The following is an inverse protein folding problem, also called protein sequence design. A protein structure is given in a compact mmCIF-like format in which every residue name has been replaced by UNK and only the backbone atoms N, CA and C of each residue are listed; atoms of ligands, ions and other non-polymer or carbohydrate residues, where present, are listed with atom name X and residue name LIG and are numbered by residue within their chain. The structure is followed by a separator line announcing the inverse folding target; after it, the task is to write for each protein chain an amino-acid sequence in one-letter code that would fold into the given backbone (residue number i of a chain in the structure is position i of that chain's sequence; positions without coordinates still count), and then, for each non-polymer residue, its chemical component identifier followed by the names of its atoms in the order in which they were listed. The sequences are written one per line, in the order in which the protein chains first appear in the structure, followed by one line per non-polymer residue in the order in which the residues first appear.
data_IF_359798240328
#
_entry.id   IF_359798240328
#
_cell.length_a   1.000
_cell.length_b   1.000
_cell.length_c   1.000
_cell.angle_alpha   90.00
_cell.angle_beta   90.00
_cell.angle_gamma   90.00
#
_symmetry.space_group_name_H-M   'P 1'
#
loop_
_entity.id
_entity.type
_entity.pdbx_description
1 polymer ?
#
# COMPACT_ATOMS: atom_id res chain seq x y z
N UNK A 1 17.84 -3.41 -8.54
CA UNK A 1 17.49 -4.73 -8.16
C UNK A 1 16.39 -5.11 -8.80
N UNK A 2 16.14 -6.34 -9.11
CA UNK A 2 15.66 -7.17 -9.59
C UNK A 2 14.93 -7.89 -9.25
N UNK A 3 13.56 -7.81 -8.35
CA UNK A 3 12.86 -8.31 -8.35
C UNK A 3 11.94 -8.88 -9.07
N UNK A 4 12.30 -10.28 -9.20
CA UNK A 4 11.22 -11.20 -10.05
C UNK A 4 10.22 -11.34 -9.80
N UNK A 5 8.89 -10.89 -9.89
CA UNK A 5 7.92 -11.29 -9.93
C UNK A 5 7.10 -12.70 -10.58
N UNK A 6 6.18 -13.15 -10.06
CA UNK A 6 5.23 -14.32 -11.19
C UNK A 6 4.47 -13.97 -11.56
N UNK A 7 3.70 -13.99 -12.59
CA UNK A 7 2.34 -13.42 -13.05
C UNK A 7 1.35 -13.27 -12.18
N UNK A 8 1.39 -14.34 -11.05
CA UNK A 8 0.23 -13.99 -10.55
C UNK A 8 0.56 -12.94 -9.37
N UNK A 9 2.39 -12.55 -8.89
CA UNK A 9 2.60 -11.92 -8.12
C UNK A 9 2.46 -10.75 -8.81
N UNK A 10 2.78 -10.39 -10.35
CA UNK A 10 2.72 -9.65 -10.72
C UNK A 10 1.37 -9.10 -10.72
N UNK A 11 -0.01 -9.87 -10.53
CA UNK A 11 -1.60 -9.28 -10.32
C UNK A 11 -1.76 -8.95 -8.87
N UNK A 12 -1.07 -9.39 -8.48
CA UNK A 12 -1.08 -9.12 -7.00
C UNK A 12 -0.81 -7.44 -6.12
N UNK A 13 0.50 -7.25 -7.07
CA UNK A 13 0.87 -6.25 -6.63
C UNK A 13 0.41 -5.37 -7.29
N UNK A 14 -0.50 -5.46 -8.50
CA UNK A 14 -1.19 -4.34 -9.42
C UNK A 14 -2.18 -3.84 -8.49
N UNK A 15 -3.35 -5.19 -7.72
CA UNK A 15 -4.60 -5.19 -7.09
C UNK A 15 -4.19 -3.88 -5.51
N UNK A 16 -3.30 -5.05 -5.30
CA UNK A 16 -2.69 -4.18 -3.70
C UNK A 16 -2.04 -2.87 -4.16
N UNK A 17 -1.60 -2.18 -5.05
CA UNK A 17 -1.35 -0.72 -5.53
C UNK A 17 -2.58 -0.31 -5.63
N UNK A 18 -3.61 -1.06 -6.65
CA UNK A 18 -4.87 -0.06 -6.38
C UNK A 18 -5.89 0.24 -5.52
N UNK A 19 -6.04 -0.54 -4.41
CA UNK A 19 -6.47 -0.36 -2.99
C UNK A 19 -6.13 0.42 -2.30
N UNK A 20 -4.31 0.45 -2.43
CA UNK A 20 -4.09 1.37 -1.43
C UNK A 20 -4.57 2.49 -1.95
N UNK A 21 -3.88 2.80 -3.12
CA UNK A 21 -3.99 4.11 -4.15
C UNK A 21 -5.20 4.89 -3.61
N UNK A 22 -6.40 3.82 -3.94
CA UNK A 22 -7.54 4.50 -3.86
C UNK A 22 -8.14 4.56 -2.75
N UNK A 23 -7.40 3.92 -1.24
CA UNK A 23 -7.99 4.29 0.03
C UNK A 23 -6.90 5.35 0.66
N UNK A 24 -5.41 5.57 0.29
CA UNK A 24 -4.93 6.48 1.31
C UNK A 24 -3.66 7.37 0.05
N UNK A 25 -4.24 7.31 -1.05
CA UNK A 25 -2.60 8.45 -1.90
C UNK A 25 -3.86 8.88 -2.66
N UNK A 26 -4.96 8.53 -3.59
CA UNK A 26 -5.00 9.77 -4.43
C UNK A 26 -6.03 10.72 -3.88
N UNK A 27 -6.73 10.42 -2.54
CA UNK A 27 -7.11 11.25 -2.29
C UNK A 27 -6.76 12.32 -0.74
N UNK A 28 -7.05 13.32 -1.15
CA UNK A 28 -6.63 14.50 0.20
C UNK A 28 -7.58 14.32 1.23
N UNK A 29 -6.50 14.80 2.15
CA UNK A 29 -8.23 14.78 3.51
C UNK A 29 -8.51 15.93 3.53
N UNK A 30 -8.91 16.25 4.60
CA UNK A 30 -9.89 17.46 4.70
C UNK A 30 -9.43 18.67 4.87
N UNK A 31 -7.84 18.66 5.28
CA UNK A 31 -7.31 19.91 4.69
C UNK A 31 -6.01 20.01 3.78
N UNK A 32 -6.95 19.38 2.39
CA UNK A 32 -6.34 18.89 1.70
C UNK A 32 -4.97 18.43 1.39
N UNK A 33 -4.57 17.72 2.45
CA UNK A 33 -2.98 17.45 2.60
C UNK A 33 -3.12 15.62 2.19
N UNK A 34 -2.16 15.48 1.23
CA UNK A 34 -2.46 13.88 1.09
C UNK A 34 -1.79 12.74 2.35
N UNK A 35 -2.66 11.85 2.01
CA UNK A 35 -3.13 11.18 3.35
C UNK A 35 -1.67 10.24 3.97
N UNK A 36 -1.46 9.98 2.31
CA UNK A 36 0.02 9.07 2.67
C UNK A 36 0.88 9.48 1.48
N UNK A 37 2.39 9.11 2.08
CA UNK A 37 3.10 8.89 0.61
C UNK A 37 3.64 8.06 -0.40
N UNK A 38 3.49 8.60 -1.62
CA UNK A 38 3.60 7.57 -2.81
C UNK A 38 4.31 6.25 -2.15
N UNK A 39 5.49 6.31 -1.73
CA UNK A 39 6.38 5.56 -1.93
C UNK A 39 6.24 4.72 -0.41
N UNK A 40 5.83 5.17 0.69
CA UNK A 40 4.89 4.18 1.48
C UNK A 40 3.93 3.18 1.06
N UNK A 41 3.44 3.60 0.24
CA UNK A 41 2.07 2.81 -0.31
C UNK A 41 2.67 1.43 -1.48
N UNK A 42 3.54 2.09 -1.72
CA UNK A 42 4.61 1.11 -2.79
C UNK A 42 5.10 0.18 -2.04
N UNK A 43 6.00 0.23 -0.84
CA UNK A 43 6.62 -0.25 -0.15
C UNK A 43 5.76 -1.01 0.43
N UNK A 44 4.47 -1.28 0.69
CA UNK A 44 3.81 -1.98 1.49
C UNK A 44 3.05 -2.79 0.67
N UNK A 45 2.66 -2.40 -0.64
CA UNK A 45 2.30 -3.26 -1.58
C UNK A 45 3.58 -4.34 -2.18
N UNK A 46 4.93 -4.08 -1.93
CA UNK A 46 5.90 -5.09 -2.50
C UNK A 46 6.28 -6.06 -1.22
N UNK A 47 5.73 -5.56 -0.15
CA UNK A 47 6.12 -6.15 1.28
C UNK A 47 4.89 -7.26 1.46
N UNK A 48 3.88 -6.90 0.64
CA UNK A 48 3.05 -7.50 0.96
C UNK A 48 3.16 -8.90 0.13
N UNK A 49 3.04 -8.63 -1.04
CA UNK A 49 4.06 -9.80 -2.26
C UNK A 49 4.95 -10.51 -1.76
N UNK A 50 6.22 -9.94 -1.19
CA UNK A 50 6.85 -10.64 -0.97
C UNK A 50 6.90 -11.47 -0.07
N UNK A 51 5.23 -11.25 1.44
CA UNK A 51 5.41 -11.93 2.43
C UNK A 51 4.54 -13.47 2.12
N UNK A 52 4.06 -13.17 0.68
CA UNK A 52 3.72 -14.46 0.34
C UNK A 52 2.16 -14.63 0.45
N UNK A 53 1.66 -13.08 0.53
CA UNK A 53 0.22 -13.30 0.80
C UNK A 53 -0.17 -13.68 -0.81
N UNK A 54 -1.32 -14.40 -0.73
CA UNK A 54 -2.04 -15.29 -1.77
C UNK A 54 -3.06 -13.62 -2.37
N UNK A 55 -3.48 -12.72 -1.77
CA UNK A 55 -4.37 -12.31 -1.93
C UNK A 55 -4.67 -10.73 -1.18
N UNK A 56 -5.53 -10.02 -1.26
CA UNK A 56 -5.32 -8.55 -0.78
C UNK A 56 -6.12 -8.48 0.34
N UNK A 57 -6.98 -9.65 0.98
CA UNK A 57 -7.18 -9.59 2.21
C UNK A 57 -7.40 -9.48 3.21
N UNK A 58 -7.12 -8.37 3.92
CA UNK A 58 -6.84 -7.23 4.60
C UNK A 58 -5.67 -6.45 4.60
N UNK A 59 -5.09 -6.22 3.57
CA UNK A 59 -3.89 -5.16 3.18
C UNK A 59 -4.32 -3.67 4.15
N UNK A 60 -5.56 -3.62 3.91
CA UNK A 60 -5.89 -1.96 4.90
C UNK A 60 -5.74 -2.18 5.98
N UNK A 61 -6.05 -3.10 6.89
CA UNK A 61 -5.84 -3.84 8.18
C UNK A 61 -3.94 -3.38 8.58
N UNK A 62 -3.59 -4.11 7.39
CA UNK A 62 -2.06 -4.17 7.63
C UNK A 62 -1.74 -3.24 7.22
N UNK A 63 -1.54 -2.20 6.67
CA UNK A 63 -1.34 -0.90 5.92
C UNK A 63 -1.65 -0.13 7.09
N UNK A 64 -2.76 -0.01 7.64
CA UNK A 64 -2.65 1.00 9.18
C UNK A 64 -2.18 0.09 10.45
N UNK A 65 -2.11 -1.01 10.46
CA UNK A 65 -1.34 -1.34 11.65
C UNK A 65 0.17 -1.14 11.55
N UNK A 66 0.72 -1.14 10.45
CA UNK A 66 2.20 -0.89 10.06
C UNK A 66 2.48 0.45 10.11
N UNK A 67 1.95 1.51 9.28
CA UNK A 67 2.04 2.89 8.75
C UNK A 67 0.94 3.61 9.56
N UNK A 68 -0.02 3.09 9.90
CA UNK A 68 -0.80 4.33 10.74
C UNK A 68 -1.01 5.59 11.25
N UNK A 69 0.28 5.34 11.98
CA UNK A 69 0.71 6.24 12.88
C UNK A 69 2.01 7.22 11.81
N UNK A 70 2.38 7.04 11.17
CA UNK A 70 3.41 7.03 10.29
C UNK A 70 3.53 8.52 9.67
N UNK A 71 2.43 8.51 8.95
CA UNK A 71 2.21 9.76 8.38
C UNK A 71 0.85 10.48 9.19
N UNK A 72 0.06 10.28 9.40
CA UNK A 72 -0.95 10.45 10.80
C UNK A 72 -0.64 11.93 11.40
N UNK A 73 0.79 11.54 12.14
CA UNK A 73 1.29 12.59 12.93
C UNK A 73 1.77 14.05 12.08
N UNK A 74 2.04 13.68 10.96
CA UNK A 74 2.79 14.74 10.53
C UNK A 74 2.03 15.24 9.84
N UNK A 75 0.67 15.29 9.30
CA UNK A 75 -0.32 16.28 9.11
C UNK A 75 -1.02 16.96 9.94
#
# INVERSE_FOLDING_TARGET
MTYKYSPHQMLLRQEALKILLGQFGAKNNERGLPKYQSHVIYECAERWVAAGNLNCDGIIKHFLSYYGGYNAENY
#
